data_IF_707924026604
#
_entry.id   IF_707924026604
#
_cell.length_a   1.000
_cell.length_b   1.000
_cell.length_c   1.000
_cell.angle_alpha   90.00
_cell.angle_beta   90.00
_cell.angle_gamma   90.00
#
_symmetry.space_group_name_H-M   'P 1'
#
loop_
_entity.id
_entity.type
_entity.pdbx_description
1 polymer ?
#
# COMPACT_ATOMS: atom_id res chain seq x y z
N UNK A 1 7.29 1.01 -28.26
CA UNK A 1 5.86 0.47 -27.01
C UNK A 1 6.07 0.59 -26.30
N UNK A 2 5.05 0.10 -25.30
CA UNK A 2 5.17 0.28 -23.32
C UNK A 2 5.81 -0.92 -23.16
N UNK A 3 5.72 -2.07 -23.71
CA UNK A 3 6.32 -3.35 -23.52
C UNK A 3 7.81 -3.26 -23.23
N UNK A 4 8.63 -2.35 -24.66
CA UNK A 4 9.87 -2.53 -25.48
C UNK A 4 10.09 -1.23 -23.85
N UNK A 5 10.03 -0.30 -23.01
CA UNK A 5 10.20 0.84 -22.02
C UNK A 5 10.04 -0.17 -20.54
N UNK A 6 10.09 -1.09 -20.22
CA UNK A 6 10.18 -1.89 -19.28
C UNK A 6 8.92 -1.64 -18.57
N UNK A 7 7.79 -1.44 -19.41
CA UNK A 7 6.23 -1.19 -18.65
C UNK A 7 5.85 0.07 -18.15
N UNK A 8 6.92 1.19 -18.67
CA UNK A 8 6.74 2.72 -18.28
C UNK A 8 5.19 2.86 -17.98
N UNK A 9 4.64 3.00 -16.87
CA UNK A 9 3.63 3.77 -16.59
C UNK A 9 3.10 5.01 -17.19
N UNK A 10 3.99 6.07 -17.63
CA UNK A 10 3.63 7.18 -18.25
C UNK A 10 3.75 6.49 -19.78
N UNK A 11 3.48 5.68 -20.24
CA UNK A 11 3.53 5.62 -21.91
C UNK A 11 2.13 5.10 -22.52
N UNK A 12 2.34 4.96 -21.05
CA UNK A 12 0.16 4.54 -21.52
C UNK A 12 -0.76 5.27 -20.23
N UNK A 13 -1.89 5.04 -20.64
CA UNK A 13 -2.98 5.97 -20.30
C UNK A 13 -3.30 5.26 -18.66
N UNK A 14 -3.05 6.28 -17.60
CA UNK A 14 -2.87 5.23 -15.91
C UNK A 14 -3.81 4.56 -15.73
N UNK A 15 -4.96 4.35 -16.47
CA UNK A 15 -6.84 3.53 -15.97
C UNK A 15 -6.21 2.33 -17.03
N UNK A 16 -5.21 2.20 -17.85
CA UNK A 16 -5.35 0.89 -18.61
C UNK A 16 -3.83 0.45 -18.10
N UNK A 17 -2.91 1.10 -17.73
CA UNK A 17 -1.30 0.35 -17.15
C UNK A 17 -2.03 -0.71 -16.13
N UNK A 18 -2.58 -0.18 -14.94
CA UNK A 18 -2.97 -1.00 -13.56
C UNK A 18 -3.63 -2.21 -13.94
N UNK A 19 -4.17 -2.20 -14.48
CA UNK A 19 -5.35 -3.76 -14.89
C UNK A 19 -4.64 -4.64 -16.03
N UNK A 20 -3.48 -4.02 -16.57
CA UNK A 20 -2.94 -4.81 -18.03
C UNK A 20 -1.55 -5.20 -16.82
N UNK A 21 -0.83 -4.30 -16.46
CA UNK A 21 0.14 -5.09 -15.28
C UNK A 21 -0.15 -5.81 -14.04
N UNK A 22 -1.22 -5.96 -13.79
CA UNK A 22 -2.26 -7.14 -12.74
C UNK A 22 -2.06 -8.08 -13.65
N UNK A 23 -2.94 -8.23 -15.09
CA UNK A 23 -2.76 -9.21 -16.13
C UNK A 23 -1.40 -10.19 -15.98
N UNK A 24 -0.09 -9.15 -16.54
CA UNK A 24 0.78 -9.92 -16.41
C UNK A 24 1.60 -10.74 -15.54
N UNK A 25 0.76 -9.59 -14.55
CA UNK A 25 1.53 -10.48 -12.75
C UNK A 25 0.70 -12.29 -12.54
N UNK A 26 -0.14 -12.12 -13.23
CA UNK A 26 -1.16 -13.35 -13.59
C UNK A 26 -0.98 -14.63 -14.17
N UNK A 27 -0.54 -14.22 -15.28
CA UNK A 27 0.43 -14.98 -16.23
C UNK A 27 1.59 -15.22 -15.82
N UNK A 28 2.11 -14.35 -15.02
CA UNK A 28 3.50 -15.19 -14.40
C UNK A 28 4.86 -14.34 -14.83
N UNK A 29 4.58 -12.93 -15.29
CA UNK A 29 4.92 -11.96 -15.91
C UNK A 29 6.48 -11.36 -14.38
N UNK A 30 7.64 -11.80 -14.47
CA UNK A 30 8.66 -11.47 -13.76
C UNK A 30 8.89 -10.00 -13.48
N UNK A 31 8.74 -9.28 -15.04
CA UNK A 31 9.06 -7.44 -14.96
C UNK A 31 8.26 -6.80 -14.29
N UNK A 32 6.65 -7.34 -15.19
CA UNK A 32 5.98 -6.86 -14.68
C UNK A 32 5.66 -7.07 -13.16
N UNK A 33 5.65 -8.11 -12.56
CA UNK A 33 5.70 -7.78 -11.27
C UNK A 33 6.46 -7.04 -10.63
N UNK A 34 7.55 -6.75 -10.72
CA UNK A 34 8.40 -5.87 -10.36
C UNK A 34 7.78 -4.33 -10.50
N UNK A 35 7.38 -4.00 -12.04
CA UNK A 35 6.69 -3.04 -11.86
C UNK A 35 5.38 -2.84 -11.11
N UNK A 36 4.58 -3.81 -11.27
CA UNK A 36 3.49 -3.75 -10.25
C UNK A 36 3.03 -3.25 -9.05
N UNK A 37 4.76 -3.97 -8.01
CA UNK A 37 4.86 -3.79 -6.91
C UNK A 37 5.20 -1.82 -6.92
N UNK A 38 5.83 -1.58 -7.73
CA UNK A 38 6.14 -0.02 -7.26
C UNK A 38 5.34 0.87 -8.07
N UNK A 39 4.34 0.41 -9.01
CA UNK A 39 2.75 1.35 -9.18
C UNK A 39 1.62 0.82 -7.86
N UNK A 40 1.92 -0.19 -6.97
CA UNK A 40 0.72 -0.43 -5.69
C UNK A 40 1.52 0.35 -5.14
N UNK A 41 3.10 0.86 -4.63
CA UNK A 41 3.74 1.53 -3.68
C UNK A 41 3.04 3.03 -4.25
N UNK A 42 3.36 3.57 -5.17
CA UNK A 42 3.09 4.99 -5.86
C UNK A 42 1.92 5.38 -5.41
N UNK A 43 0.87 4.16 -5.76
CA UNK A 43 -0.76 4.80 -5.77
C UNK A 43 -1.06 5.07 -3.96
N UNK A 44 0.14 3.93 -2.96
CA UNK A 44 -0.29 3.68 -1.41
C UNK A 44 0.28 5.20 -1.08
N UNK A 45 1.28 5.67 -1.66
CA UNK A 45 1.89 6.90 -1.17
C UNK A 45 1.31 8.21 -2.01
N UNK A 46 0.32 8.12 -2.94
CA UNK A 46 -0.45 9.03 -3.04
C UNK A 46 -1.44 9.81 -2.12
N UNK A 47 -1.74 8.70 -1.32
CA UNK A 47 -2.99 9.42 0.29
C UNK A 47 -4.48 10.10 -0.66
N UNK A 48 -4.73 9.14 -1.67
CA UNK A 48 -5.80 9.02 -2.29
C UNK A 48 -6.87 8.19 -1.98
N UNK A 49 -7.69 8.31 -0.69
CA UNK A 49 -8.53 7.49 0.23
C UNK A 49 -9.29 6.57 -0.76
N UNK A 50 -9.93 6.78 -1.85
CA UNK A 50 -10.89 5.73 -2.51
C UNK A 50 -9.58 4.98 -3.11
N UNK A 51 -8.32 5.05 -3.83
CA UNK A 51 -7.33 4.42 -4.12
C UNK A 51 -6.78 3.36 -3.11
N UNK A 52 -6.71 4.11 -2.14
CA UNK A 52 -5.67 2.75 -0.66
C UNK A 52 -7.29 1.80 -0.15
N UNK A 53 -8.14 2.58 -0.26
CA UNK A 53 -9.32 1.17 0.25
C UNK A 53 -9.53 0.74 -1.33
N UNK A 54 -8.90 0.58 -2.28
CA UNK A 54 -9.35 -0.31 -3.03
C UNK A 54 -8.35 -1.01 -3.25
N UNK A 55 -7.16 -1.25 -2.70
CA UNK A 55 -5.72 -1.53 -3.23
C UNK A 55 -5.99 -2.85 -1.91
N UNK A 56 -6.20 -2.12 -0.70
CA UNK A 56 -6.66 -2.72 0.39
C UNK A 56 -7.61 -4.12 0.47
N UNK A 57 -9.07 -3.52 -0.04
CA UNK A 57 -9.59 -4.30 0.36
C UNK A 57 -9.96 -5.48 -1.03
N UNK A 58 -9.26 -5.15 -1.99
CA UNK A 58 -8.48 -6.24 -3.32
C UNK A 58 -7.66 -6.72 -2.86
N UNK A 59 -7.02 -6.89 -2.11
CA UNK A 59 -5.49 -8.01 -1.61
C UNK A 59 -4.57 -7.43 -2.11
N UNK A 60 -4.23 -6.65 -2.83
CA UNK A 60 -3.01 -5.92 -3.82
C UNK A 60 -1.43 -6.17 -2.39
N UNK A 61 -1.97 -5.53 -1.06
CA UNK A 61 -0.80 -5.54 -0.68
C UNK A 61 -0.21 -7.20 -0.51
N UNK A 62 -0.82 -8.07 -1.12
CA UNK A 62 -0.36 -9.77 -0.97
C UNK A 62 1.07 -9.55 -1.68
N UNK A 63 1.08 -8.60 -2.56
CA UNK A 63 2.36 -8.10 -3.83
C UNK A 63 3.66 -7.98 -2.86
N UNK A 64 3.31 -6.96 -1.64
CA UNK A 64 4.48 -6.10 -1.03
C UNK A 64 5.54 -7.49 -0.41
N UNK A 65 6.26 -7.53 -0.10
CA UNK A 65 7.00 -7.74 1.11
C UNK A 65 6.95 -7.08 2.17
N UNK A 66 7.25 -8.31 3.65
CA UNK A 66 7.32 -7.52 4.60
C UNK A 66 7.90 -6.27 4.81
N UNK A 67 9.10 -5.69 4.55
CA UNK A 67 9.94 -5.15 4.23
C UNK A 67 9.46 -3.74 4.00
N UNK A 68 8.82 -3.92 2.33
CA UNK A 68 8.19 -2.66 1.82
C UNK A 68 6.74 -2.33 2.52
N UNK A 69 5.72 -3.71 3.21
CA UNK A 69 4.96 -2.88 4.40
C UNK A 69 5.39 -2.42 5.28
N UNK A 70 6.42 -2.94 5.73
CA UNK A 70 6.90 -2.14 7.36
C UNK A 70 7.31 -0.75 6.90
N UNK A 71 8.20 -0.18 5.70
CA UNK A 71 8.27 0.66 5.59
C UNK A 71 6.90 2.15 4.95
N UNK A 72 5.98 0.98 4.28
CA UNK A 72 4.68 2.79 3.99
C UNK A 72 4.12 2.23 5.69
N UNK A 73 4.29 1.54 6.88
CA UNK A 73 3.45 1.37 8.03
C UNK A 73 4.66 2.60 8.91
N UNK A 74 6.09 2.92 8.15
CA UNK A 74 6.70 3.93 9.27
C UNK A 74 6.43 5.39 9.09
N UNK A 75 5.43 5.35 8.14
CA UNK A 75 5.45 6.59 7.38
C UNK A 75 3.95 7.28 8.44
N UNK A 76 4.31 8.24 9.16
CA UNK A 76 3.20 8.66 10.35
C UNK A 76 1.75 9.37 9.25
N UNK A 77 2.02 9.94 8.56
CA UNK A 77 0.99 10.28 7.52
C UNK A 77 -0.10 9.52 6.96
N UNK A 78 0.98 8.04 6.73
CA UNK A 78 0.14 7.29 5.83
C UNK A 78 -0.83 7.08 7.20
N UNK A 79 -0.15 6.34 8.26
CA UNK A 79 -0.92 5.66 9.20
C UNK A 79 -2.13 6.64 10.02
N UNK A 80 -2.03 7.96 10.28
CA UNK A 80 -2.72 8.62 10.39
C UNK A 80 -3.92 9.06 9.38
N UNK A 81 -3.74 8.88 8.18
CA UNK A 81 -4.52 9.16 7.05
C UNK A 81 -5.71 7.39 6.72
N UNK A 82 -4.66 6.58 7.01
CA UNK A 82 -5.62 5.15 7.61
C UNK A 82 -6.33 5.37 8.35
N UNK A 83 -6.78 5.79 9.77
CA UNK A 83 -7.61 5.89 10.17
C UNK A 83 -8.53 7.24 10.08
N UNK A 84 -8.32 7.80 9.39
CA UNK A 84 -9.29 8.62 8.65
C UNK A 84 -9.94 8.10 7.42
N UNK A 85 -9.80 7.47 6.34
CA UNK A 85 -10.13 6.65 5.69
C UNK A 85 -10.76 5.46 5.86
N UNK A 86 -10.40 4.66 7.13
CA UNK A 86 -11.31 3.16 7.75
C UNK A 86 -11.70 4.10 8.90
N UNK A 87 -13.51 3.76 8.90
CA UNK A 87 -13.82 4.13 9.97
C UNK A 87 -14.30 3.37 10.96
N UNK A 88 -13.90 2.28 10.52
CA UNK A 88 -13.83 1.07 11.59
C UNK A 88 -12.43 -0.17 11.13
N UNK A 89 -11.55 -0.27 12.44
CA UNK A 89 -10.73 -1.51 11.90
C UNK A 89 -11.33 -2.77 11.33
N UNK A 90 -12.62 -3.29 11.41
CA UNK A 90 -13.24 -4.23 10.45
C UNK A 90 -13.17 -4.09 9.24
N UNK A 91 -12.84 -3.04 8.74
CA UNK A 91 -12.99 -2.91 6.95
C UNK A 91 -11.19 -3.15 6.51
N UNK A 92 -10.40 -3.19 7.59
CA UNK A 92 -9.27 -3.71 7.41
C UNK A 92 -8.77 -5.31 7.13
N UNK A 93 -8.13 -5.73 6.56
CA UNK A 93 -7.98 -7.11 6.72
C UNK A 93 -7.14 -7.41 7.83
N UNK A 94 -8.10 -8.52 9.08
CA UNK A 94 -7.04 -8.46 10.19
C UNK A 94 -5.81 -8.93 10.56
N UNK A 95 -4.95 -8.89 9.69
CA UNK A 95 -3.47 -8.80 9.73
C UNK A 95 -3.04 -7.55 9.92
N UNK A 96 -3.50 -6.89 8.82
CA UNK A 96 -2.88 -5.30 8.65
C UNK A 96 -3.32 -4.51 9.76
N UNK A 97 -4.71 -4.82 10.22
CA UNK A 97 -4.70 -4.49 11.95
C UNK A 97 -4.09 -4.36 12.74
N UNK A 98 -3.61 -6.09 13.16
CA UNK A 98 -2.68 -6.52 13.99
C UNK A 98 -1.12 -5.40 13.76
N UNK A 99 -1.02 -5.25 12.79
CA UNK A 99 0.16 -4.63 12.64
C UNK A 99 0.52 -3.20 12.68
N UNK A 100 -0.60 -2.21 12.35
CA UNK A 100 -1.00 -0.97 12.55
C UNK A 100 -1.14 -1.00 14.06
N UNK A 101 -1.99 -1.93 14.80
CA UNK A 101 -1.90 -1.73 16.34
C UNK A 101 -0.16 -1.93 17.20
N UNK A 102 0.33 -3.12 16.74
CA UNK A 102 1.80 -2.49 16.79
C UNK A 102 2.31 -1.74 16.81
N UNK A 103 2.63 -0.93 15.66
CA UNK A 103 3.28 -0.03 15.35
C UNK A 103 2.80 1.42 15.79
N UNK A 104 1.10 1.42 16.27
CA UNK A 104 0.57 2.68 17.36
C UNK A 104 0.90 2.77 18.38
N UNK A 105 1.46 0.79 19.21
CA UNK A 105 1.96 1.29 20.59
C UNK A 105 3.09 1.25 21.02
N UNK A 106 3.74 1.31 19.57
CA UNK A 106 5.62 1.59 19.79
C UNK A 106 5.67 2.76 19.45
N UNK A 107 4.75 3.43 18.78
CA UNK A 107 4.69 4.95 18.83
C UNK A 107 4.14 5.28 20.15
N UNK A 108 3.45 4.99 21.34
CA UNK A 108 3.33 5.30 22.65
C UNK A 108 4.93 5.37 23.27
N UNK A 109 4.69 6.19 24.07
CA UNK A 109 6.03 6.44 25.40
C UNK A 109 6.44 5.02 25.94
N UNK A 110 6.96 4.70 25.91
CA UNK A 110 7.50 3.31 26.71
C UNK A 110 7.04 4.04 28.35
N UNK A 111 7.85 4.98 28.63
CA UNK A 111 7.82 4.71 30.41
C UNK A 111 7.12 5.87 30.53
N UNK A 112 5.83 6.36 30.01
CA UNK A 112 4.73 7.38 30.60
C UNK A 112 3.60 6.62 30.08
N UNK A 113 3.24 5.79 28.57
CA UNK A 113 2.03 5.35 27.85
C UNK A 113 1.25 6.55 27.32
N UNK A 114 2.09 7.75 26.96
CA UNK A 114 1.31 9.34 26.50
C UNK A 114 1.26 8.61 25.21
N UNK A 115 0.69 8.74 24.68
CA UNK A 115 0.40 9.22 22.78
C UNK A 115 1.57 10.00 22.50
N UNK A 116 2.88 9.88 21.91
CA UNK A 116 3.25 10.76 21.02
C UNK A 116 2.42 11.98 20.10
N UNK A 117 1.87 12.81 21.50
CA UNK A 117 1.25 13.95 20.81
C UNK A 117 1.68 15.05 20.23
N UNK A 118 1.77 15.08 18.66
CA UNK A 118 2.30 16.33 17.93
C UNK A 118 1.05 16.79 17.37
#
# INVERSE_FOLDING_TARGET
MWYENDYDSRILHRNLAFPLLNALVKVGDPLAKKVFKEEIALRLASGYPSVVQHLINQDYLKYLNKEEINSLLEDRNFIKNLQKWFNDFRDIPKWLSKRIKAKLNDLKCPHCGSKIST
#
